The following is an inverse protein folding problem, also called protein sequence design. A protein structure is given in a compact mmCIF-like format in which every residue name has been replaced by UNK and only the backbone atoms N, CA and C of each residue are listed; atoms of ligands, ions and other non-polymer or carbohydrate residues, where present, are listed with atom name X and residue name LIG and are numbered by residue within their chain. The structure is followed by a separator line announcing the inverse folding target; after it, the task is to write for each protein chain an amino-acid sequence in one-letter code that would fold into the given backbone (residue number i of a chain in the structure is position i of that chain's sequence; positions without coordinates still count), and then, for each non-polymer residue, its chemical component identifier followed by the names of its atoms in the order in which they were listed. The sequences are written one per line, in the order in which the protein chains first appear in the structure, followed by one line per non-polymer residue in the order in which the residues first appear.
data_IF_877988146417
#
_entry.id   IF_877988146417
#
_cell.length_a   1.000
_cell.length_b   1.000
_cell.length_c   1.000
_cell.angle_alpha   90.00
_cell.angle_beta   90.00
_cell.angle_gamma   90.00
#
_symmetry.space_group_name_H-M   'P 1'
#
loop_
_entity.id
_entity.type
_entity.pdbx_description
1 polymer ?
#
# COMPACT_ATOMS: atom_id res chain seq x y z
N UNK A 1 -60.37 -7.24 -20.86
CA UNK A 1 -59.20 -6.82 -21.19
C UNK A 1 -58.67 -6.25 -19.52
N UNK A 2 -57.53 -6.51 -18.97
CA UNK A 2 -57.27 -6.70 -17.77
C UNK A 2 -55.73 -6.08 -17.97
N UNK A 3 -55.56 -5.14 -17.72
CA UNK A 3 -54.17 -4.67 -17.75
C UNK A 3 -53.28 -5.34 -16.46
N UNK A 4 -52.94 -5.96 -16.28
CA UNK A 4 -51.56 -6.76 -15.55
C UNK A 4 -50.99 -5.26 -15.00
N UNK A 5 -50.99 -4.46 -14.08
CA UNK A 5 -50.15 -3.94 -12.87
C UNK A 5 -48.86 -4.78 -12.86
N UNK A 6 -47.81 -4.07 -13.48
CA UNK A 6 -46.84 -4.84 -12.84
C UNK A 6 -46.21 -3.96 -11.72
N UNK A 7 -45.43 -4.15 -10.82
CA UNK A 7 -45.31 -3.17 -9.78
C UNK A 7 -43.89 -3.92 -10.03
N UNK A 8 -43.20 -2.23 -9.58
CA UNK A 8 -41.72 -2.29 -10.17
C UNK A 8 -40.68 -3.08 -8.82
N UNK A 9 -39.93 -3.90 -9.66
CA UNK A 9 -38.82 -4.83 -8.38
C UNK A 9 -38.73 -4.43 -7.70
N UNK A 10 -39.00 -4.03 -7.02
CA UNK A 10 -37.54 -3.79 -5.51
C UNK A 10 -36.42 -4.41 -5.46
N UNK A 11 -35.28 -3.68 -5.88
CA UNK A 11 -34.22 -3.87 -6.15
C UNK A 11 -33.38 -4.27 -4.48
N UNK A 12 -33.38 -5.62 -4.31
CA UNK A 12 -33.43 -6.24 -3.24
C UNK A 12 -31.95 -5.38 -2.47
N UNK A 13 -31.57 -4.90 -1.46
CA UNK A 13 -30.79 -4.09 -1.11
C UNK A 13 -30.05 -5.50 -0.26
N UNK A 14 -30.56 -6.73 -0.49
CA UNK A 14 -29.09 -7.48 -0.03
C UNK A 14 -28.65 -7.59 -1.10
N UNK A 15 -29.02 -7.79 -2.31
CA UNK A 15 -28.04 -8.31 -3.40
C UNK A 15 -26.90 -7.03 -3.85
N UNK A 16 -27.10 -5.47 -3.47
CA UNK A 16 -25.74 -4.81 -3.24
C UNK A 16 -25.20 -4.98 -2.34
N UNK A 17 -25.56 -5.34 -1.07
CA UNK A 17 -24.72 -5.69 0.31
C UNK A 17 -23.74 -7.12 -0.43
N UNK A 18 -24.06 -7.86 -0.76
CA UNK A 18 -23.95 -8.98 -1.19
C UNK A 18 -23.03 -9.08 -2.63
N UNK A 19 -22.82 -8.21 -3.41
CA UNK A 19 -22.12 -7.50 -4.54
C UNK A 19 -20.78 -6.66 -3.94
N UNK A 20 -21.02 -5.73 -2.93
CA UNK A 20 -20.22 -5.27 -2.35
C UNK A 20 -19.13 -5.83 -1.25
N UNK A 21 -19.56 -6.89 -0.78
CA UNK A 21 -18.78 -8.09 0.13
C UNK A 21 -17.84 -8.67 -1.21
N UNK A 22 -18.67 -9.39 -2.08
CA UNK A 22 -18.16 -10.33 -2.90
C UNK A 22 -16.81 -8.91 -3.85
N UNK A 23 -16.95 -8.14 -4.24
CA UNK A 23 -16.15 -7.07 -4.63
C UNK A 23 -14.92 -6.57 -3.15
N UNK A 24 -15.19 -7.05 -2.46
CA UNK A 24 -14.03 -6.14 -1.27
C UNK A 24 -13.48 -7.74 -1.37
N UNK A 25 -14.28 -8.58 -0.76
CA UNK A 25 -13.51 -10.18 -0.76
C UNK A 25 -12.60 -10.68 -2.04
N UNK A 26 -12.91 -10.01 -2.80
CA UNK A 26 -12.06 -10.07 -4.33
C UNK A 26 -10.94 -9.30 -3.71
N UNK A 27 -11.11 -7.96 -3.99
CA UNK A 27 -9.81 -7.26 -3.75
C UNK A 27 -8.73 -7.32 -2.61
N UNK A 28 -9.24 -8.06 -1.00
CA UNK A 28 -8.78 -8.28 -0.37
C UNK A 28 -7.39 -9.76 -1.17
N UNK A 29 -8.67 -10.79 -1.86
CA UNK A 29 -7.31 -11.54 -2.30
C UNK A 29 -6.21 -11.25 -3.28
N UNK A 30 -6.64 -9.89 -3.95
CA UNK A 30 -5.98 -9.89 -5.47
C UNK A 30 -4.85 -8.65 -4.18
N UNK A 31 -4.78 -8.23 -2.97
CA UNK A 31 -3.61 -7.62 -2.48
C UNK A 31 -3.15 -8.41 -1.60
N UNK A 32 -3.64 -9.58 -1.28
CA UNK A 32 -2.62 -11.15 -0.41
C UNK A 32 -1.93 -11.84 -1.37
N UNK A 33 -2.17 -12.10 -2.77
CA UNK A 33 -1.55 -12.43 -3.92
C UNK A 33 -0.38 -11.43 -4.24
N UNK A 34 -0.60 -10.22 -4.56
CA UNK A 34 0.45 -9.48 -4.92
C UNK A 34 1.80 -9.24 -3.38
N UNK A 35 1.24 -9.22 -1.94
CA UNK A 35 2.26 -9.34 -1.07
C UNK A 35 3.13 -10.78 -1.04
N UNK A 36 2.02 -12.18 -1.20
CA UNK A 36 2.79 -13.56 -1.26
C UNK A 36 3.43 -12.97 -2.10
N UNK A 37 3.43 -12.35 -4.14
CA UNK A 37 4.22 -12.76 -4.91
C UNK A 37 6.16 -12.01 -4.58
N UNK A 38 5.58 -10.47 -3.72
CA UNK A 38 6.88 -9.82 -3.32
C UNK A 38 7.87 -10.65 -2.26
N UNK A 39 6.82 -11.57 -1.24
CA UNK A 39 7.64 -12.41 -0.53
C UNK A 39 8.76 -13.29 -0.66
N UNK A 40 8.08 -13.94 -2.29
CA UNK A 40 9.24 -14.56 -2.64
C UNK A 40 10.19 -13.94 -3.36
N UNK A 41 10.28 -13.00 -3.46
CA UNK A 41 11.36 -11.92 -4.01
C UNK A 41 12.31 -11.66 -3.02
N UNK A 42 11.86 -12.01 -1.58
CA UNK A 42 12.91 -11.18 -0.35
C UNK A 42 13.92 -12.22 -0.17
N UNK A 43 15.05 -11.99 -0.46
CA UNK A 43 16.47 -12.49 -0.21
C UNK A 43 16.90 -13.28 1.19
N UNK A 44 17.31 -14.27 1.14
CA UNK A 44 17.44 -14.74 2.96
C UNK A 44 18.81 -14.33 3.26
N UNK A 45 18.67 -14.28 5.07
CA UNK A 45 19.30 -13.14 5.75
C UNK A 45 18.87 -11.63 5.44
N UNK A 46 17.87 -11.23 4.70
CA UNK A 46 17.50 -9.44 4.30
C UNK A 46 17.31 -9.21 5.83
N UNK A 47 17.52 -8.13 5.32
CA UNK A 47 16.90 -6.66 6.44
C UNK A 47 16.10 -5.97 5.01
N UNK A 48 14.93 -6.41 5.56
CA UNK A 48 14.12 -6.02 4.22
C UNK A 48 13.30 -4.08 4.65
N UNK A 49 12.99 -3.57 3.73
CA UNK A 49 12.53 -2.27 4.01
C UNK A 49 10.83 -2.42 3.41
N UNK A 50 10.10 -2.60 5.19
CA UNK A 50 8.62 -2.63 4.65
C UNK A 50 7.82 -1.02 4.78
N UNK A 51 7.13 -0.65 3.68
CA UNK A 51 6.06 0.79 3.86
C UNK A 51 4.94 0.61 4.97
N UNK A 52 3.83 1.06 3.85
CA UNK A 52 2.83 1.06 5.35
C UNK A 52 1.30 1.20 4.10
N UNK A 53 -0.03 0.62 4.58
CA UNK A 53 -0.75 0.51 4.12
C UNK A 53 -1.90 -0.64 3.74
N UNK A 54 -2.52 -1.08 3.83
CA UNK A 54 -3.61 -2.01 3.27
C UNK A 54 -2.55 -3.53 2.69
N UNK A 55 -2.26 -2.99 1.77
CA UNK A 55 -1.57 -4.18 0.87
C UNK A 55 -0.57 -4.53 1.78
N UNK A 56 0.49 -3.51 2.64
CA UNK A 56 1.75 -3.56 3.21
C UNK A 56 1.16 -4.91 4.53
N UNK A 57 0.10 -4.20 5.13
CA UNK A 57 -0.68 -5.43 5.56
C UNK A 57 -0.84 -6.86 5.43
N UNK A 58 -0.63 -7.45 4.65
CA UNK A 58 -0.48 -8.32 3.92
C UNK A 58 0.77 -9.15 3.75
N UNK A 59 1.67 -7.70 3.02
CA UNK A 59 3.31 -8.25 3.01
C UNK A 59 3.70 -8.90 4.48
N UNK A 60 3.27 -7.95 5.16
CA UNK A 60 3.65 -8.05 6.89
C UNK A 60 3.34 -9.63 7.19
N UNK A 61 1.99 -9.97 6.97
CA UNK A 61 1.86 -11.36 7.71
C UNK A 61 2.28 -12.71 6.71
N UNK A 62 2.73 -12.21 5.41
CA UNK A 62 3.20 -13.12 4.77
C UNK A 62 5.09 -13.39 4.90
N UNK A 63 5.67 -12.22 5.04
CA UNK A 63 7.01 -11.82 6.33
C UNK A 63 7.05 -12.64 7.24
N UNK A 64 5.68 -12.70 8.43
CA UNK A 64 5.86 -13.47 9.49
C UNK A 64 5.97 -14.85 9.09
N UNK A 65 5.46 -15.81 8.29
CA UNK A 65 5.53 -17.07 7.28
C UNK A 65 7.07 -17.24 7.42
N UNK A 66 8.29 -16.24 7.05
CA UNK A 66 9.16 -16.30 6.64
C UNK A 66 9.99 -15.96 7.37
N UNK A 67 9.68 -15.40 8.15
CA UNK A 67 10.43 -14.61 9.83
C UNK A 67 12.14 -15.41 10.42
N UNK A 68 12.08 -16.91 10.09
CA UNK A 68 12.94 -17.07 10.09
C UNK A 68 14.54 -17.31 9.07
N UNK A 69 13.75 -16.62 7.49
CA UNK A 69 14.91 -17.08 6.86
C UNK A 69 15.59 -15.39 6.55
N UNK A 70 14.93 -14.14 7.31
CA UNK A 70 15.44 -13.03 7.38
C UNK A 70 15.87 -12.77 8.34
N UNK A 71 16.79 -11.41 8.61
CA UNK A 71 17.04 -11.10 9.65
C UNK A 71 16.28 -9.73 10.63
N UNK A 72 15.41 -9.07 9.85
CA UNK A 72 14.37 -8.50 10.55
C UNK A 72 14.12 -7.08 9.45
N UNK A 73 13.86 -6.40 9.23
CA UNK A 73 12.86 -5.13 8.95
C UNK A 73 13.01 -4.12 9.65
N UNK A 74 12.89 -2.97 8.57
CA UNK A 74 13.01 -1.52 8.89
C UNK A 74 12.06 -0.64 8.26
N UNK A 75 10.87 -0.22 8.66
CA UNK A 75 9.95 0.08 8.52
C UNK A 75 9.91 1.88 8.12
N UNK A 76 8.77 2.15 7.37
CA UNK A 76 8.72 3.85 6.86
C UNK A 76 7.56 4.03 7.82
N UNK A 77 7.20 3.56 8.60
CA UNK A 77 5.48 3.88 9.79
C UNK A 77 5.57 3.28 10.43
N UNK A 78 4.99 3.83 11.83
CA UNK A 78 5.17 3.40 13.11
C UNK A 78 4.27 2.64 13.22
N UNK A 79 2.87 2.45 12.42
CA UNK A 79 1.76 1.46 12.31
C UNK A 79 2.06 0.35 11.91
N UNK A 80 3.07 -0.08 10.99
CA UNK A 80 4.28 -1.19 10.67
C UNK A 80 5.24 -1.74 11.27
N UNK A 81 5.81 -0.63 12.03
CA UNK A 81 6.83 -1.01 13.04
C UNK A 81 5.80 -2.26 14.07
N UNK A 82 5.12 -1.35 14.66
CA UNK A 82 4.23 -2.54 15.56
C UNK A 82 3.64 -3.65 15.14
N UNK A 83 3.21 -3.81 14.05
CA UNK A 83 2.92 -4.49 13.30
C UNK A 83 3.53 -5.89 13.23
N UNK A 84 4.61 -5.37 12.66
CA UNK A 84 5.76 -6.54 12.27
C UNK A 84 6.61 -7.08 13.56
N UNK A 85 6.57 -6.23 15.01
CA UNK A 85 7.04 -6.88 16.45
C UNK A 85 5.96 -7.67 16.74
N UNK A 86 5.02 -6.78 16.86
CA UNK A 86 3.67 -8.18 16.97
C UNK A 86 3.50 -9.66 16.48
N UNK A 87 4.37 -9.25 15.37
CA UNK A 87 4.09 -11.14 14.61
C UNK A 87 5.32 -11.64 14.94
N UNK A 88 6.48 -10.84 15.81
CA UNK A 88 8.15 -11.40 16.16
C UNK A 88 8.52 -11.27 14.98
N UNK A 89 8.34 -10.52 14.46
CA UNK A 89 10.08 -9.71 13.11
C UNK A 89 10.74 -8.41 14.09
N UNK A 90 11.94 -8.96 14.25
CA UNK A 90 12.74 -7.68 14.63
C UNK A 90 12.64 -6.22 13.72
N UNK A 91 12.61 -5.48 14.24
CA UNK A 91 12.65 -4.46 13.46
C UNK A 91 13.63 -3.06 13.92
N UNK A 92 14.61 -2.73 13.05
CA UNK A 92 15.45 -1.90 12.99
C UNK A 92 15.54 -0.78 13.07
N UNK A 93 16.32 0.23 13.32
CA UNK A 93 16.21 1.73 13.18
C UNK A 93 17.14 1.88 11.83
N UNK A 94 16.86 2.38 11.00
CA UNK A 94 17.48 2.58 9.84
C UNK A 94 18.97 3.44 9.74
N UNK A 95 19.02 3.59 10.52
CA UNK A 95 20.58 4.30 11.01
C UNK A 95 21.35 3.53 11.22
N UNK A 96 20.80 2.86 11.68
CA UNK A 96 21.90 1.02 11.89
C UNK A 96 22.20 0.48 10.83
N UNK A 97 21.52 0.58 9.55
CA UNK A 97 21.67 -0.46 8.73
C UNK A 97 22.04 0.45 7.69
N UNK A 98 23.56 -0.41 7.01
CA UNK A 98 24.01 0.70 5.86
C UNK A 98 23.05 0.15 4.44
N UNK A 99 22.48 -0.84 4.69
CA UNK A 99 21.64 -0.88 3.13
C UNK A 99 20.44 -2.04 3.09
N UNK A 100 19.47 -1.55 2.36
CA UNK A 100 18.36 -2.92 2.17
C UNK A 100 18.25 -3.35 0.89
N UNK A 101 18.79 -4.41 0.83
CA UNK A 101 18.36 -5.08 -0.82
C UNK A 101 17.23 -5.18 -0.95
N UNK A 102 15.81 -5.01 -0.39
CA UNK A 102 14.56 -4.96 -0.85
C UNK A 102 13.91 -3.82 -0.04
N UNK A 103 13.18 -3.13 -0.92
CA UNK A 103 11.75 -1.86 -0.05
C UNK A 103 10.54 -2.43 -0.42
N UNK A 104 9.91 -2.82 0.19
CA UNK A 104 8.25 -3.45 -0.47
C UNK A 104 7.59 -2.47 0.13
N UNK A 105 6.32 -1.70 -0.86
CA UNK A 105 5.53 -0.65 -0.22
C UNK A 105 4.17 -0.66 -1.87
N UNK A 106 3.30 0.48 -0.89
CA UNK A 106 1.87 0.50 -2.13
C UNK A 106 2.19 1.42 -2.79
N UNK A 107 1.37 1.98 -3.63
CA UNK A 107 1.05 3.11 -4.29
C UNK A 107 -0.39 3.66 -4.29
N UNK A 108 -0.82 4.69 -4.54
CA UNK A 108 -2.40 5.49 -4.55
C UNK A 108 -2.67 4.94 -6.24
N UNK A 109 -1.49 5.40 -7.33
CA UNK A 109 -1.32 5.34 -8.33
C UNK A 109 -0.30 4.52 -8.95
N UNK A 110 -0.05 3.76 -10.11
CA UNK A 110 0.94 3.22 -10.66
C UNK A 110 0.59 2.75 -12.00
N UNK A 111 1.13 3.23 -13.20
CA UNK A 111 1.17 2.76 -14.10
C UNK A 111 2.27 1.82 -14.88
N UNK A 112 2.07 1.67 -16.39
CA UNK A 112 2.67 0.34 -16.77
C UNK A 112 4.27 0.81 -16.54
N UNK A 113 4.66 2.32 -16.81
CA UNK A 113 5.94 2.58 -16.59
C UNK A 113 6.60 2.45 -15.56
N UNK A 114 6.14 1.90 -14.71
CA UNK A 114 6.63 2.48 -12.96
C UNK A 114 6.15 3.96 -12.26
N UNK A 115 5.60 4.91 -13.32
CA UNK A 115 5.45 5.78 -12.31
C UNK A 115 4.39 5.90 -11.78
N UNK A 116 4.41 6.46 -10.61
CA UNK A 116 2.88 6.55 -9.15
C UNK A 116 3.24 7.88 -8.68
N UNK A 117 1.85 7.61 -8.15
CA UNK A 117 1.50 8.87 -7.10
C UNK A 117 1.46 7.51 -5.81
N UNK A 118 1.91 8.39 -4.54
CA UNK A 118 2.22 8.21 -3.18
C UNK A 118 1.81 8.97 -2.27
N UNK A 119 1.63 8.83 -1.02
CA UNK A 119 1.68 10.05 -0.01
C UNK A 119 -0.25 10.09 0.25
N UNK A 120 -0.81 9.38 -0.15
CA UNK A 120 -2.23 9.19 0.06
C UNK A 120 -2.08 8.76 2.12
N UNK A 121 -1.61 8.17 2.36
CA UNK A 121 -1.31 7.61 3.48
C UNK A 121 -0.62 8.94 5.15
N UNK A 122 0.30 9.98 4.08
CA UNK A 122 1.00 11.06 4.54
C UNK A 122 2.43 10.01 5.48
N UNK A 123 2.61 9.25 4.97
CA UNK A 123 3.81 8.24 5.40
C UNK A 123 4.93 8.64 4.11
N UNK A 124 5.16 9.38 2.99
CA UNK A 124 5.55 9.75 1.61
C UNK A 124 7.28 10.20 1.92
N UNK A 125 7.11 10.80 3.00
CA UNK A 125 8.51 11.32 3.11
C UNK A 125 9.62 9.95 3.86
N UNK A 126 9.26 9.86 4.71
CA UNK A 126 9.78 8.70 5.02
C UNK A 126 9.94 7.38 4.39
N UNK A 127 8.53 7.08 3.81
CA UNK A 127 9.05 6.10 2.47
C UNK A 127 10.06 6.18 1.54
N UNK A 128 10.05 7.60 1.02
CA UNK A 128 10.98 8.08 0.18
C UNK A 128 12.72 7.58 0.99
N UNK A 129 12.64 8.02 2.32
CA UNK A 129 13.78 7.82 2.90
C UNK A 129 14.41 6.39 3.13
N UNK A 130 13.63 5.51 3.07
CA UNK A 130 13.61 4.37 3.30
C UNK A 130 13.83 3.34 1.92
N UNK A 131 13.70 4.40 0.68
CA UNK A 131 13.30 3.31 -0.80
C UNK A 131 14.76 4.42 -0.91
N UNK A 132 15.06 5.31 -0.93
CA UNK A 132 17.03 6.23 -1.00
C UNK A 132 17.96 5.13 -0.59
N UNK A 133 17.82 3.72 0.66
CA UNK A 133 18.78 3.37 0.81
C UNK A 133 18.36 1.62 0.49
N UNK A 134 17.82 1.50 -0.10
CA UNK A 134 17.09 0.32 -0.68
C UNK A 134 17.67 0.03 -2.23
N UNK A 135 18.26 -1.15 -2.87
CA UNK A 135 18.78 -1.43 -3.98
C UNK A 135 17.87 -1.24 -4.93
N UNK A 136 16.38 -2.25 -4.17
CA UNK A 136 15.09 -2.27 -5.10
C UNK A 136 13.87 -2.00 -4.52
N UNK A 137 13.48 -1.37 -5.10
CA UNK A 137 12.16 -1.11 -5.04
C UNK A 137 10.84 -1.93 -5.16
N UNK A 138 10.05 -2.74 -4.42
CA UNK A 138 9.25 -3.55 -5.13
C UNK A 138 7.66 -2.96 -4.90
N UNK A 139 6.68 -2.06 -5.85
CA UNK A 139 5.35 -1.81 -5.51
C UNK A 139 4.38 -3.09 -5.64
N UNK A 140 3.75 -2.87 -4.79
CA UNK A 140 2.63 -4.08 -4.50
C UNK A 140 1.24 -3.28 -4.48
N UNK A 141 0.79 -3.64 -5.88
CA UNK A 141 -0.95 -3.12 -5.73
C UNK A 141 -1.47 -3.81 -6.19
N UNK A 142 -2.94 -3.35 -6.06
CA UNK A 142 -4.22 -4.59 -6.79
C UNK A 142 -4.01 -3.64 -7.85
N UNK A 143 -4.89 -4.60 -9.20
CA UNK A 143 -5.28 -4.08 -10.55
C UNK A 143 -6.02 -2.63 -10.34
N UNK A 144 -6.92 -2.06 -8.80
CA UNK A 144 -7.86 -1.04 -9.08
C UNK A 144 -6.35 0.44 -9.27
N UNK A 145 -5.52 0.05 -8.57
CA UNK A 145 -4.09 1.09 -8.82
C UNK A 145 -3.55 1.45 -9.88
N UNK A 146 -3.45 0.37 -10.82
CA UNK A 146 -3.03 0.69 -12.45
C UNK A 146 -3.71 1.53 -13.33
N UNK A 147 -3.33 2.18 -13.74
CA UNK A 147 -3.32 3.64 -14.37
C UNK A 147 -2.85 4.05 -15.97
N UNK A 148 -3.40 4.34 -16.39
CA UNK A 148 -2.57 4.69 -17.96
C UNK A 148 -2.02 5.96 -17.61
N UNK A 149 -2.60 6.57 -17.22
CA UNK A 149 -2.32 8.52 -17.31
C UNK A 149 -2.36 8.38 -15.23
N UNK A 150 -1.53 9.16 -14.76
CA UNK A 150 -1.32 9.55 -13.71
C UNK A 150 -2.22 10.77 -13.23
N UNK A 151 -3.34 10.86 -12.24
CA UNK A 151 -3.77 11.89 -11.51
C UNK A 151 -5.50 11.35 -11.53
N UNK A 152 -5.86 10.69 -11.44
CA UNK A 152 -7.36 10.04 -10.23
C UNK A 152 -6.99 10.50 -9.14
N UNK A 153 -6.07 10.14 -8.61
CA UNK A 153 -5.53 10.26 -6.87
C UNK A 153 -5.28 11.62 -6.82
N UNK A 154 -5.73 12.67 -6.32
CA UNK A 154 -4.91 13.54 -6.31
C UNK A 154 -3.45 13.57 -5.71
N UNK A 155 -2.58 14.69 -6.01
CA UNK A 155 -1.43 14.35 -5.64
C UNK A 155 -1.45 15.23 -4.18
N UNK A 156 -0.81 14.68 -3.55
CA UNK A 156 -0.59 14.59 -2.11
C UNK A 156 0.73 15.43 -1.72
N UNK A 157 0.38 16.74 -1.27
CA UNK A 157 2.15 17.59 -0.96
C UNK A 157 1.99 17.93 0.32
N UNK A 158 2.95 17.11 0.72
CA UNK A 158 3.18 17.07 2.10
C UNK A 158 3.79 19.30 2.35
N UNK A 159 3.77 19.51 3.34
CA UNK A 159 3.77 20.99 3.75
C UNK A 159 4.05 20.76 5.73
N UNK A 160 4.83 21.89 5.77
CA UNK A 160 5.42 22.57 7.39
C UNK A 160 3.85 23.82 7.09
N UNK A 161 2.78 23.20 8.24
CA UNK A 161 1.80 23.22 8.99
C UNK A 161 1.63 24.85 8.84
N UNK A 162 2.66 25.81 9.25
CA UNK A 162 2.96 27.49 8.99
C UNK A 162 3.34 27.88 7.92
N UNK A 163 3.44 27.19 6.45
CA UNK A 163 3.55 27.47 5.54
C UNK A 163 2.54 27.14 4.24
N UNK A 164 1.24 26.41 5.17
CA UNK A 164 0.33 25.83 3.98
C UNK A 164 -0.35 26.84 2.97
N UNK A 165 -0.85 27.92 3.44
CA UNK A 165 -1.07 29.08 2.68
C UNK A 165 -0.06 30.06 1.72
N UNK A 166 0.73 29.65 1.55
CA UNK A 166 2.21 30.03 0.84
C UNK A 166 2.65 29.17 0.06
N UNK A 167 2.41 27.86 0.52
CA UNK A 167 2.83 27.07 -0.59
C UNK A 167 1.55 26.75 -1.53
N UNK A 168 0.28 26.95 -0.97
CA UNK A 168 -0.83 27.05 -2.00
C UNK A 168 -0.87 27.87 -3.03
N UNK A 169 -0.62 29.24 -2.75
CA UNK A 169 -0.18 30.23 -3.16
C UNK A 169 0.78 29.83 -4.47
N UNK A 170 1.44 29.34 -4.10
CA UNK A 170 2.83 29.15 -4.93
C UNK A 170 2.50 28.14 -6.75
N UNK A 171 1.90 26.86 -5.50
CA UNK A 171 1.23 25.80 -6.37
C UNK A 171 0.28 26.38 -7.60
N UNK A 172 -0.71 27.47 -7.69
CA UNK A 172 -1.35 28.13 -8.19
C UNK A 172 -0.97 29.20 -9.44
N UNK A 173 0.17 29.54 -9.21
CA UNK A 173 1.12 30.43 -10.21
C UNK A 173 1.05 29.84 -11.36
#
# INVERSE_FOLDING_TARGET
MGAKNKTPHRYDVYSIRQLRMEQQMNQEALKQAAAKAAAALVPEGAIVGVGTGSTVNFFIDELALIKGRIEGAVSSSEASAQRMKAAGIPVFDLNSVRELPVYVDGADEVTRHLMMIKGGGGALTREKIVAAVARQFICIADGSKLVDVLGRFPLPVEVIPMARSYVAREIVK
#
